data_IF_770061835993
#
_entry.id   IF_770061835993
#
_cell.length_a   1.000
_cell.length_b   1.000
_cell.length_c   1.000
_cell.angle_alpha   90.00
_cell.angle_beta   90.00
_cell.angle_gamma   90.00
#
_symmetry.space_group_name_H-M   'P 1'
#
loop_
_entity.id
_entity.type
_entity.pdbx_description
1 polymer ?
#
# COMPACT_ATOMS: atom_id res chain seq x y z
N UNK A 1 -48.51 -26.12 -41.68
CA UNK A 1 -48.10 -26.89 -40.94
C UNK A 1 -46.58 -27.16 -41.29
N UNK A 2 -46.17 -27.13 -39.77
CA UNK A 2 -44.41 -26.79 -38.99
C UNK A 2 -44.55 -24.61 -39.32
N UNK A 3 -44.70 -24.17 -38.31
CA UNK A 3 -43.85 -24.50 -37.03
C UNK A 3 -44.08 -23.88 -35.69
N UNK A 4 -45.36 -23.94 -35.40
CA UNK A 4 -45.57 -24.27 -34.15
C UNK A 4 -45.26 -24.21 -33.13
N UNK A 5 -44.90 -25.51 -33.22
CA UNK A 5 -44.34 -26.64 -31.94
C UNK A 5 -42.92 -26.37 -31.33
N UNK A 6 -41.73 -25.50 -32.75
CA UNK A 6 -40.96 -25.24 -32.57
C UNK A 6 -40.72 -23.84 -31.52
N UNK A 7 -41.66 -22.97 -31.96
CA UNK A 7 -41.69 -21.61 -31.05
C UNK A 7 -42.33 -21.77 -29.95
N UNK A 8 -42.91 -23.02 -29.41
CA UNK A 8 -43.44 -23.68 -28.02
C UNK A 8 -41.93 -23.86 -27.21
N UNK A 9 -41.34 -24.73 -28.46
CA UNK A 9 -40.21 -25.44 -27.69
C UNK A 9 -38.85 -24.54 -26.96
N UNK A 10 -38.69 -23.13 -27.87
CA UNK A 10 -37.94 -22.07 -27.55
C UNK A 10 -38.41 -21.08 -26.67
N UNK A 11 -39.74 -21.45 -26.18
CA UNK A 11 -39.96 -20.15 -25.48
C UNK A 11 -40.10 -21.10 -24.06
N UNK A 12 -40.46 -22.31 -24.12
CA UNK A 12 -39.90 -23.41 -23.04
C UNK A 12 -38.17 -23.38 -22.40
N UNK A 13 -37.14 -23.44 -23.48
CA UNK A 13 -36.09 -23.37 -22.99
C UNK A 13 -35.38 -21.75 -22.59
N UNK A 14 -36.17 -21.22 -22.81
CA UNK A 14 -35.72 -19.67 -22.43
C UNK A 14 -36.52 -19.31 -20.87
N UNK A 15 -37.30 -20.36 -20.40
CA UNK A 15 -37.66 -20.25 -19.00
C UNK A 15 -36.58 -20.99 -18.33
N UNK A 16 -36.16 -21.96 -19.09
CA UNK A 16 -35.36 -23.14 -17.89
C UNK A 16 -33.75 -22.21 -17.89
N UNK A 17 -34.02 -21.08 -18.22
CA UNK A 17 -32.03 -20.09 -18.24
C UNK A 17 -32.46 -19.17 -17.38
N UNK A 18 -33.20 -18.74 -17.07
CA UNK A 18 -33.54 -18.21 -15.49
C UNK A 18 -33.34 -17.95 -14.22
N UNK A 19 -32.36 -19.12 -14.05
CA UNK A 19 -31.74 -19.47 -12.60
C UNK A 19 -31.57 -17.78 -11.84
N UNK A 20 -31.90 -17.16 -10.95
CA UNK A 20 -30.93 -16.49 -10.23
C UNK A 20 -30.26 -17.05 -9.43
N UNK A 21 -29.15 -16.91 -9.71
CA UNK A 21 -27.72 -17.80 -8.31
C UNK A 21 -28.19 -16.42 -7.48
N UNK A 22 -29.00 -17.51 -6.51
CA UNK A 22 -28.75 -16.40 -4.66
C UNK A 22 -27.73 -16.63 -4.56
N UNK A 23 -26.69 -15.64 -4.25
CA UNK A 23 -25.71 -15.58 -3.58
C UNK A 23 -25.38 -16.03 -2.17
N UNK A 24 -24.86 -17.37 -1.95
CA UNK A 24 -24.98 -18.02 -0.66
C UNK A 24 -24.15 -16.94 0.22
N UNK A 25 -25.44 -16.58 1.27
CA UNK A 25 -24.95 -15.98 2.18
C UNK A 25 -24.62 -17.24 3.48
N UNK A 26 -23.47 -17.10 4.35
CA UNK A 26 -23.27 -18.12 5.24
C UNK A 26 -24.10 -17.07 6.37
N UNK A 27 -24.71 -18.08 7.30
CA UNK A 27 -24.96 -17.63 8.61
C UNK A 27 -24.26 -16.46 8.97
N UNK A 28 -25.03 -15.06 9.13
CA UNK A 28 -23.80 -14.13 10.12
C UNK A 28 -23.21 -14.84 10.99
N UNK A 29 -22.32 -14.78 11.17
CA UNK A 29 -20.83 -15.10 12.51
C UNK A 29 -21.67 -14.34 13.04
N UNK A 30 -22.67 -14.63 14.18
CA UNK A 30 -23.24 -14.88 15.55
C UNK A 30 -22.06 -14.54 16.91
N UNK A 31 -20.72 -14.81 16.12
CA UNK A 31 -19.59 -14.47 17.72
C UNK A 31 -19.10 -13.19 17.36
N UNK A 32 -18.98 -12.00 17.97
CA UNK A 32 -18.51 -11.41 18.02
C UNK A 32 -17.39 -11.05 18.70
N UNK A 33 -16.64 -12.14 17.79
CA UNK A 33 -15.01 -12.60 17.31
C UNK A 33 -14.44 -10.90 17.38
N UNK A 34 -14.41 -10.27 18.83
CA UNK A 34 -13.09 -9.03 18.18
C UNK A 34 -11.79 -9.28 18.99
N UNK A 35 -11.23 -9.67 18.07
CA UNK A 35 -9.50 -10.03 18.77
C UNK A 35 -8.33 -9.08 18.80
N UNK A 36 -8.07 -9.25 19.31
CA UNK A 36 -6.70 -8.52 19.16
C UNK A 36 -6.08 -8.34 17.92
N UNK A 37 -5.61 -7.58 17.34
CA UNK A 37 -4.78 -6.48 15.62
C UNK A 37 -3.39 -6.38 16.38
N UNK A 38 -2.15 -6.66 16.45
CA UNK A 38 -1.06 -6.39 16.32
C UNK A 38 -0.66 -6.11 15.33
N UNK A 39 0.13 -4.57 14.72
CA UNK A 39 0.97 -4.15 14.07
C UNK A 39 2.02 -3.38 14.41
N UNK A 40 2.75 -3.67 13.73
CA UNK A 40 4.49 -3.69 14.15
C UNK A 40 5.60 -4.15 14.38
N UNK A 41 7.02 -3.75 14.83
CA UNK A 41 7.81 -4.46 14.97
C UNK A 41 8.74 -3.36 15.75
N UNK A 42 9.85 -3.94 16.68
CA UNK A 42 11.21 -3.64 17.32
C UNK A 42 12.22 -3.09 15.95
N UNK A 43 12.27 -1.87 15.73
CA UNK A 43 13.35 -2.03 14.86
C UNK A 43 14.72 -1.26 15.63
N UNK A 44 15.70 -2.02 14.76
CA UNK A 44 16.95 -2.22 14.99
C UNK A 44 18.17 -1.32 14.54
N UNK A 45 17.26 -0.22 13.73
CA UNK A 45 17.67 1.19 12.98
C UNK A 45 18.16 1.72 13.47
N UNK A 46 19.45 2.42 14.42
CA UNK A 46 19.78 3.25 15.22
C UNK A 46 19.00 4.45 15.08
N UNK A 47 18.48 4.66 16.40
CA UNK A 47 17.93 5.66 16.22
C UNK A 47 16.61 6.30 15.69
N UNK A 48 15.84 4.82 15.35
CA UNK A 48 14.87 4.73 14.68
C UNK A 48 13.64 4.30 15.85
N UNK A 49 12.67 5.14 15.57
CA UNK A 49 11.47 5.14 16.40
C UNK A 49 10.68 3.61 16.00
N UNK A 50 10.66 2.98 17.64
CA UNK A 50 9.28 1.65 16.85
C UNK A 50 8.33 1.97 17.57
N UNK A 51 7.20 1.65 16.74
CA UNK A 51 5.63 1.84 16.90
C UNK A 51 5.14 0.42 16.67
N UNK A 52 4.14 0.09 17.47
CA UNK A 52 3.15 -1.17 17.79
C UNK A 52 1.47 -0.15 17.63
N UNK A 53 0.85 -0.73 16.88
CA UNK A 53 -0.40 -0.40 16.63
C UNK A 53 -1.50 -1.62 17.28
N UNK A 54 -2.46 -1.03 17.60
CA UNK A 54 -3.26 -2.20 18.31
C UNK A 54 -4.75 -1.97 18.25
N UNK A 55 -5.45 -2.76 18.02
CA UNK A 55 -6.93 -2.39 16.96
C UNK A 55 -7.62 -3.81 17.54
N UNK A 56 -8.66 -3.84 17.04
CA UNK A 56 -9.56 -5.15 17.46
C UNK A 56 -10.29 -5.79 15.78
N UNK A 57 -10.29 -6.83 15.50
CA UNK A 57 -11.23 -7.18 14.18
C UNK A 57 -12.95 -6.88 14.44
N UNK A 58 -13.44 -6.71 13.30
CA UNK A 58 -14.92 -6.28 13.05
C UNK A 58 -15.47 -7.15 12.01
N UNK A 59 -16.37 -7.21 12.08
CA UNK A 59 -17.37 -8.07 10.81
C UNK A 59 -17.21 -7.24 9.91
N UNK A 60 -16.61 -8.29 8.47
CA UNK A 60 -16.59 -7.68 6.83
C UNK A 60 -17.79 -6.66 6.48
N UNK A 61 -19.12 -6.98 7.14
CA UNK A 61 -20.02 -6.03 6.54
C UNK A 61 -20.05 -4.48 7.14
N UNK A 62 -19.50 -4.33 8.22
CA UNK A 62 -19.35 -3.18 9.25
C UNK A 62 -18.41 -2.02 7.88
N UNK A 63 -18.91 -1.39 7.94
CA UNK A 63 -18.34 0.36 7.15
C UNK A 63 -17.45 1.00 7.52
N UNK A 64 -17.58 0.96 9.40
CA UNK A 64 -16.47 2.21 10.07
C UNK A 64 -15.18 1.73 10.06
N UNK A 65 -14.08 2.30 10.44
CA UNK A 65 -12.98 1.72 10.61
C UNK A 65 -12.57 1.11 11.86
N UNK A 66 -11.87 -0.19 11.95
CA UNK A 66 -11.97 -1.24 13.00
C UNK A 66 -11.27 -0.03 14.00
N UNK A 67 -11.98 -0.89 15.83
CA UNK A 67 -11.96 -0.33 17.42
C UNK A 67 -10.15 -0.05 17.51
N UNK A 68 -9.68 1.19 17.26
CA UNK A 68 -8.63 0.78 18.31
C UNK A 68 -8.50 0.29 19.69
N UNK A 69 -7.20 -0.59 20.32
CA UNK A 69 -6.84 -0.61 21.21
C UNK A 69 -6.33 0.36 22.69
N UNK A 70 -6.60 1.65 22.93
CA UNK A 70 -6.07 2.75 23.69
C UNK A 70 -6.12 2.35 25.29
N UNK A 71 -5.20 3.17 25.87
CA UNK A 71 -4.80 3.08 27.23
C UNK A 71 -4.14 1.67 27.69
N UNK A 72 -3.55 0.38 26.83
CA UNK A 72 -3.11 -0.27 27.27
C UNK A 72 -2.03 -0.17 27.27
N UNK A 73 -1.04 -0.94 28.65
CA UNK A 73 0.46 -0.88 28.92
C UNK A 73 1.03 -1.90 27.71
N UNK A 74 1.96 -1.12 27.01
CA UNK A 74 2.29 -1.99 25.66
C UNK A 74 4.42 -2.17 25.82
N UNK A 75 4.68 -3.13 26.28
CA UNK A 75 6.22 -3.12 26.48
C UNK A 75 7.06 -3.88 26.09
N UNK A 76 7.77 -3.93 25.49
CA UNK A 76 9.25 -4.91 24.77
C UNK A 76 9.88 -5.68 25.73
N UNK A 77 9.98 -6.75 26.04
CA UNK A 77 10.83 -7.27 27.18
C UNK A 77 12.09 -8.08 26.69
N UNK A 78 13.36 -7.72 27.16
CA UNK A 78 14.53 -8.65 26.97
C UNK A 78 14.73 -10.02 27.68
N UNK A 79 14.93 -10.58 26.64
CA UNK A 79 14.92 -12.10 27.53
C UNK A 79 16.46 -12.05 29.30
N UNK A 80 17.05 -11.15 28.71
CA UNK A 80 17.80 -10.27 29.92
C UNK A 80 17.31 -9.38 31.42
N UNK A 81 15.89 -9.52 31.20
CA UNK A 81 14.74 -8.88 31.90
C UNK A 81 15.05 -7.00 32.30
N UNK A 82 15.75 -6.91 31.01
CA UNK A 82 15.47 -4.96 30.30
C UNK A 82 13.72 -5.20 30.04
N UNK A 83 13.46 -4.20 30.12
CA UNK A 83 11.72 -3.60 30.11
C UNK A 83 11.89 -2.23 29.28
N UNK A 84 11.31 -2.47 28.00
CA UNK A 84 11.34 -0.75 27.41
C UNK A 84 9.34 -0.99 27.40
N UNK A 85 9.20 0.55 28.05
CA UNK A 85 7.58 0.68 27.92
C UNK A 85 7.31 1.54 26.62
N UNK A 86 6.43 1.31 25.75
CA UNK A 86 5.79 2.15 25.06
C UNK A 86 5.36 3.33 24.64
N UNK A 87 5.14 4.25 24.49
CA UNK A 87 4.41 5.61 25.12
C UNK A 87 3.00 5.69 24.13
N UNK A 88 1.74 5.72 24.74
CA UNK A 88 0.81 5.92 23.69
C UNK A 88 0.53 7.49 23.38
N UNK A 89 0.49 8.12 21.71
CA UNK A 89 0.69 8.70 21.13
C UNK A 89 -0.76 8.98 20.85
N UNK A 90 -1.00 8.75 19.66
CA UNK A 90 -2.39 9.01 19.17
C UNK A 90 -3.47 7.37 19.64
N UNK A 91 -4.16 7.31 19.35
CA UNK A 91 -5.11 6.56 20.61
C UNK A 91 -4.93 4.97 19.28
N UNK A 92 -4.97 3.72 20.57
CA UNK A 92 -4.16 2.65 19.67
C UNK A 92 -2.84 2.66 19.23
N UNK A 93 -2.07 3.71 19.41
CA UNK A 93 -0.71 3.62 18.62
C UNK A 93 0.69 4.52 19.87
N UNK A 94 1.30 2.83 20.37
CA UNK A 94 2.58 2.84 21.00
C UNK A 94 3.88 3.11 20.46
N UNK A 95 4.64 4.37 20.97
CA UNK A 95 5.75 4.35 20.49
C UNK A 95 6.80 4.52 21.69
N UNK A 96 8.05 3.64 20.78
CA UNK A 96 9.49 3.66 21.65
C UNK A 96 10.74 4.56 20.94
N UNK A 97 11.39 5.21 21.30
CA UNK A 97 12.43 6.00 20.78
C UNK A 97 13.65 5.85 21.47
N UNK A 98 14.63 6.06 21.23
CA UNK A 98 16.31 6.00 21.40
C UNK A 98 16.73 4.70 22.20
N UNK A 99 16.13 3.61 21.86
CA UNK A 99 16.13 2.22 22.35
C UNK A 99 16.11 1.67 20.87
N UNK A 100 17.79 0.72 20.58
CA UNK A 100 18.28 -0.32 20.08
C UNK A 100 17.64 -1.53 20.37
N UNK A 101 17.53 -2.65 20.08
CA UNK A 101 17.66 -4.19 20.53
C UNK A 101 19.31 -4.44 20.35
N UNK A 102 19.76 -5.11 21.36
CA UNK A 102 21.22 -5.97 21.03
C UNK A 102 21.30 -7.42 19.92
N UNK A 103 21.96 -7.33 19.07
CA UNK A 103 22.21 -8.55 18.08
C UNK A 103 22.36 -9.42 19.59
N UNK A 104 22.00 -10.92 19.63
CA UNK A 104 22.43 -12.24 19.99
C UNK A 104 20.86 -11.65 21.23
N UNK A 105 20.41 -11.23 21.67
CA UNK A 105 19.50 -11.11 22.67
C UNK A 105 18.16 -11.28 21.96
N UNK A 106 16.84 -12.30 22.56
CA UNK A 106 15.90 -12.12 22.64
C UNK A 106 14.91 -11.22 22.72
N UNK A 107 13.83 -10.88 22.30
CA UNK A 107 12.76 -9.99 22.53
C UNK A 107 11.51 -10.82 22.39
N UNK A 108 10.51 -9.99 23.26
CA UNK A 108 8.97 -10.38 23.01
C UNK A 108 8.48 -9.20 23.04
N UNK A 109 6.98 -8.47 22.69
CA UNK A 109 5.84 -7.82 23.31
C UNK A 109 5.26 -8.41 23.90
N UNK A 110 4.70 -7.34 25.33
CA UNK A 110 3.99 -7.79 26.01
C UNK A 110 2.74 -6.55 25.98
N UNK A 111 1.63 -6.99 26.21
CA UNK A 111 0.84 -6.30 26.15
C UNK A 111 -0.24 -6.24 26.90
N UNK A 112 -1.05 -5.36 28.10
CA UNK A 112 -1.80 -5.11 28.91
C UNK A 112 -3.14 -4.75 28.51
N UNK A 113 -4.25 -4.70 28.05
CA UNK A 113 -5.40 -4.25 28.24
C UNK A 113 -5.66 -3.03 29.27
N UNK A 114 -6.95 -2.10 28.91
CA UNK A 114 -7.63 -1.58 30.34
C UNK A 114 -8.41 -2.97 30.98
N UNK A 115 -8.49 -3.68 30.47
CA UNK A 115 -9.35 -4.52 30.98
C UNK A 115 -8.99 -5.81 31.28
N UNK A 116 -7.48 -5.71 31.87
CA UNK A 116 -6.56 -6.70 32.43
C UNK A 116 -6.13 -7.92 31.90
N UNK A 117 -6.51 -7.72 30.74
CA UNK A 117 -6.22 -9.36 29.74
C UNK A 117 -4.75 -9.02 29.22
N UNK A 118 -4.08 -9.99 29.06
CA UNK A 118 -2.69 -9.89 29.10
C UNK A 118 -2.19 -10.70 27.75
N UNK A 119 -1.65 -10.08 27.16
CA UNK A 119 -1.22 -10.89 25.45
C UNK A 119 0.71 -10.93 25.28
N UNK A 120 1.20 -11.73 24.72
CA UNK A 120 2.62 -12.00 25.20
C UNK A 120 2.72 -12.49 23.58
N UNK A 121 4.17 -11.85 22.60
CA UNK A 121 4.91 -12.97 21.69
C UNK A 121 5.36 -13.38 22.37
N UNK A 122 5.94 -14.69 21.56
CA UNK A 122 7.09 -15.51 21.65
C UNK A 122 8.77 -14.76 21.68
N UNK A 123 9.18 -15.07 21.96
CA UNK A 123 11.09 -14.38 22.72
C UNK A 123 11.63 -14.53 20.68
N UNK A 124 11.48 -13.52 20.33
CA UNK A 124 12.26 -13.50 19.18
C UNK A 124 13.23 -12.73 18.89
N UNK A 125 14.53 -13.86 18.15
CA UNK A 125 15.69 -12.97 18.18
C UNK A 125 15.95 -11.88 17.10
N UNK A 126 16.78 -10.91 17.35
CA UNK A 126 17.04 -9.20 16.11
C UNK A 126 17.80 -10.17 15.28
N UNK A 127 16.93 -9.79 14.11
CA UNK A 127 17.33 -10.16 12.78
C UNK A 127 18.19 -8.70 11.96
N UNK A 128 19.21 -8.67 11.97
CA UNK A 128 19.77 -7.94 10.70
C UNK A 128 19.44 -8.27 9.33
N UNK A 129 18.76 -7.44 8.71
CA UNK A 129 18.70 -8.03 7.11
C UNK A 129 19.66 -7.38 6.52
N UNK A 130 20.24 -7.60 5.50
CA UNK A 130 21.08 -7.48 4.82
C UNK A 130 21.11 -6.45 3.81
N UNK A 131 21.57 -5.33 3.03
CA UNK A 131 21.85 -4.51 2.04
C UNK A 131 20.98 -4.95 1.06
N UNK A 132 20.31 -4.19 0.31
CA UNK A 132 19.53 -4.09 -1.32
C UNK A 132 21.27 -4.18 -2.35
N UNK A 133 21.47 -5.34 -3.25
CA UNK A 133 22.02 -4.86 -4.17
C UNK A 133 21.81 -3.97 -5.15
N UNK A 134 20.60 -4.06 -5.79
CA UNK A 134 20.04 -3.28 -6.70
C UNK A 134 18.52 -3.21 -6.77
N UNK A 135 18.06 -2.01 -7.12
CA UNK A 135 16.40 -2.27 -7.30
C UNK A 135 17.04 -1.85 -9.27
N UNK A 136 16.43 -3.28 -9.89
CA UNK A 136 16.53 -2.61 -11.26
C UNK A 136 14.92 -2.41 -12.20
N UNK A 137 15.44 -2.16 -13.37
CA UNK A 137 14.03 -2.36 -13.94
C UNK A 137 14.36 -2.76 -15.65
N UNK A 138 13.54 -3.83 -16.50
CA UNK A 138 13.82 -3.98 -17.77
C UNK A 138 12.19 -3.03 -18.46
N UNK A 139 12.63 -2.36 -19.58
CA UNK A 139 11.82 -2.55 -20.60
C UNK A 139 11.09 -4.23 -21.28
N UNK A 140 9.89 -4.12 -21.03
CA UNK A 140 9.01 -5.59 -21.71
C UNK A 140 8.03 -4.39 -22.59
N UNK A 141 7.35 -5.46 -23.57
CA UNK A 141 6.67 -4.98 -24.84
C UNK A 141 5.48 -3.89 -24.66
N UNK A 142 4.92 -3.97 -23.19
CA UNK A 142 3.52 -3.24 -23.31
C UNK A 142 4.10 -2.60 -21.34
N UNK A 143 5.33 -2.45 -21.23
CA UNK A 143 5.30 -1.77 -19.60
C UNK A 143 6.93 -1.85 -19.13
N UNK A 144 7.18 -1.02 -18.26
CA UNK A 144 8.29 -1.83 -17.31
C UNK A 144 8.36 -2.69 -16.31
N UNK A 145 8.76 -3.44 -16.06
CA UNK A 145 9.02 -4.57 -14.99
C UNK A 145 10.83 -4.40 -14.19
N UNK A 146 9.70 -4.08 -12.67
CA UNK A 146 11.06 -3.33 -12.00
C UNK A 146 11.16 -4.84 -10.47
N UNK A 147 12.63 -4.93 -10.48
CA UNK A 147 13.14 -6.07 -9.77
C UNK A 147 13.95 -5.69 -9.06
N UNK A 148 14.65 -6.57 -8.04
CA UNK A 148 15.21 -6.37 -6.97
C UNK A 148 16.37 -7.98 -6.84
N UNK A 149 17.18 -7.07 -6.40
CA UNK A 149 18.24 -8.47 -6.52
C UNK A 149 19.35 -8.16 -4.89
N UNK A 150 19.46 -8.73 -4.19
CA UNK A 150 20.16 -8.60 -2.78
C UNK A 150 20.53 -10.33 -2.54
N UNK A 151 21.59 -10.25 -1.75
CA UNK A 151 22.60 -11.70 -0.80
C UNK A 151 22.76 -11.04 0.03
N UNK A 152 23.05 -12.62 0.99
CA UNK A 152 23.86 -12.49 2.62
C UNK A 152 24.91 -13.37 2.06
N UNK A 153 25.84 -12.51 2.10
CA UNK A 153 27.03 -13.14 2.11
C UNK A 153 27.51 -13.90 3.46
N UNK A 154 26.56 -13.65 4.58
CA UNK A 154 26.99 -14.74 5.69
C UNK A 154 26.01 -15.77 5.88
N UNK A 155 25.25 -15.84 4.92
CA UNK A 155 24.30 -16.73 4.87
C UNK A 155 23.32 -17.05 5.95
N UNK A 156 23.29 -16.11 7.17
CA UNK A 156 22.58 -15.97 8.07
C UNK A 156 21.01 -15.67 8.17
N UNK A 157 20.24 -14.91 6.91
CA UNK A 157 19.45 -15.00 6.19
C UNK A 157 18.81 -16.04 5.21
N UNK A 158 17.78 -15.99 5.58
CA UNK A 158 17.28 -17.41 4.09
C UNK A 158 15.73 -17.19 3.27
N UNK A 159 14.77 -16.06 4.71
CA UNK A 159 13.95 -15.85 4.20
C UNK A 159 13.66 -14.09 4.11
N UNK A 160 13.00 -13.85 3.19
CA UNK A 160 12.96 -12.28 2.67
C UNK A 160 10.93 -11.66 2.82
N UNK A 161 10.76 -10.33 2.71
CA UNK A 161 9.32 -9.85 2.53
C UNK A 161 9.95 -8.49 1.90
N UNK A 162 9.69 -8.25 0.99
CA UNK A 162 9.41 -6.82 0.25
C UNK A 162 8.48 -5.82 0.62
N UNK A 163 8.65 -4.80 0.45
CA UNK A 163 7.09 -3.43 0.35
C UNK A 163 7.88 -3.09 -0.66
N UNK A 164 6.99 -1.69 -0.74
CA UNK A 164 7.87 -0.76 -1.47
C UNK A 164 6.62 0.61 -1.61
N UNK A 165 7.28 1.58 -1.39
CA UNK A 165 6.36 3.25 -2.25
C UNK A 165 6.97 3.84 -3.04
N UNK A 166 5.61 3.68 -3.94
CA UNK A 166 5.92 4.81 -5.23
C UNK A 166 5.21 5.67 -5.13
N UNK A 167 6.14 6.99 -5.90
CA UNK A 167 5.73 8.53 -6.09
C UNK A 167 5.62 8.76 -7.71
N UNK A 168 5.20 9.24 -7.86
CA UNK A 168 5.42 9.87 -10.04
C UNK A 168 5.02 11.08 -9.58
N UNK A 169 5.43 11.76 -10.61
CA UNK A 169 5.53 13.18 -10.70
C UNK A 169 4.32 13.21 -12.32
N UNK A 170 3.37 13.82 -12.33
CA UNK A 170 2.53 14.16 -13.36
C UNK A 170 1.79 15.46 -14.06
N UNK A 171 1.91 16.05 -14.92
CA UNK A 171 1.00 17.43 -15.58
C UNK A 171 -0.77 17.05 -15.58
N UNK A 172 -1.30 18.22 -15.45
CA UNK A 172 -2.39 18.45 -15.69
C UNK A 172 -2.50 18.51 -17.01
N UNK A 173 -3.62 19.03 -18.21
CA UNK A 173 -3.67 18.96 -19.44
C UNK A 173 -2.63 20.49 -20.23
N UNK A 174 -3.02 21.63 -19.19
CA UNK A 174 -2.42 22.65 -19.72
C UNK A 174 -2.26 23.70 -18.52
N UNK A 175 -1.28 24.31 -18.32
CA UNK A 175 -0.44 25.43 -17.78
C UNK A 175 -1.75 26.35 -17.37
N UNK A 176 -2.49 26.67 -16.27
CA UNK A 176 -2.77 27.92 -15.82
C UNK A 176 -2.06 29.19 -15.71
N UNK A 177 -1.88 30.34 -16.83
CA UNK A 177 -1.00 31.66 -15.70
C UNK A 177 -2.02 32.21 -14.81
N UNK A 178 -3.39 32.53 -15.32
CA UNK A 178 -4.00 32.95 -14.42
C UNK A 178 -5.28 32.75 -13.58
N UNK A 179 -5.09 33.26 -12.61
CA UNK A 179 -6.32 32.70 -11.42
C UNK A 179 -7.58 34.23 -11.57
N UNK A 180 -8.54 34.25 -10.71
CA UNK A 180 -9.90 34.54 -10.54
C UNK A 180 -10.14 34.75 -9.63
N UNK A 181 -9.53 36.01 -8.74
CA UNK A 181 -9.60 36.52 -7.19
C UNK A 181 -10.76 37.55 -6.74
N UNK A 182 -11.56 37.22 -6.62
CA UNK A 182 -12.27 38.95 -5.93
C UNK A 182 -13.11 38.93 -7.15
N UNK A 183 -13.15 38.37 -8.26
CA UNK A 183 -13.87 38.72 -10.12
C UNK A 183 -12.31 39.69 -11.00
N UNK A 184 -11.56 39.64 -10.21
CA UNK A 184 -10.35 39.80 -11.32
C UNK A 184 -9.48 39.18 -11.49
N UNK A 185 -8.55 39.11 -13.01
CA UNK A 185 -8.34 37.99 -13.31
C UNK A 185 -6.67 38.65 -12.94
N UNK A 186 -6.20 37.52 -12.06
CA UNK A 186 -4.51 38.15 -12.15
C UNK A 186 -3.59 36.67 -12.37
N UNK A 187 -2.39 37.33 -12.34
CA UNK A 187 -1.27 35.86 -12.10
C UNK A 187 -1.26 34.85 -11.26
N UNK A 188 -1.95 33.95 -11.39
CA UNK A 188 -1.60 32.96 -10.70
C UNK A 188 0.15 32.66 -10.02
N UNK A 189 0.21 32.85 -8.51
CA UNK A 189 1.22 32.68 -7.61
C UNK A 189 2.00 31.37 -8.07
N UNK A 190 1.16 30.28 -7.72
CA UNK A 190 1.32 29.12 -7.73
C UNK A 190 0.91 28.12 -8.27
N UNK A 191 2.35 27.45 -8.56
CA UNK A 191 2.21 26.24 -10.08
C UNK A 191 1.10 25.05 -9.48
N UNK A 192 -0.10 24.91 -10.24
CA UNK A 192 -0.93 24.11 -9.87
C UNK A 192 -1.29 22.64 -10.77
N UNK A 193 -0.52 22.71 -12.16
CA UNK A 193 -0.40 21.79 -13.24
C UNK A 193 0.63 20.75 -12.86
N UNK A 194 1.56 21.26 -12.18
CA UNK A 194 2.97 19.78 -11.62
C UNK A 194 2.29 19.53 -10.23
N UNK A 195 1.99 17.72 -10.51
CA UNK A 195 1.79 17.13 -8.99
C UNK A 195 2.61 15.99 -8.60
N UNK A 196 2.57 15.83 -7.75
CA UNK A 196 3.13 14.28 -7.28
C UNK A 196 2.07 13.31 -6.75
N UNK A 197 1.88 12.03 -7.16
CA UNK A 197 1.18 11.17 -6.13
C UNK A 197 1.96 10.32 -5.46
N UNK A 198 1.26 9.11 -4.43
CA UNK A 198 1.98 8.06 -3.91
C UNK A 198 1.11 6.82 -4.04
N UNK A 199 1.61 5.82 -4.32
CA UNK A 199 0.83 4.54 -3.50
C UNK A 199 1.88 4.01 -2.49
N UNK A 200 1.62 2.39 -1.50
CA UNK A 200 2.07 1.43 -1.64
C UNK A 200 1.90 0.06 -1.72
N UNK A 201 2.64 -0.58 -2.03
CA UNK A 201 2.78 -2.19 -1.61
C UNK A 201 1.62 -2.50 -1.41
N UNK A 202 0.29 -3.40 -2.00
CA UNK A 202 -0.76 -3.80 -1.16
C UNK A 202 -0.32 -5.11 -0.98
N UNK A 203 0.68 -5.67 -1.55
CA UNK A 203 0.92 -7.40 -2.13
C UNK A 203 2.20 -7.70 -1.01
N UNK A 204 1.92 -8.46 -0.12
CA UNK A 204 2.87 -9.29 0.84
C UNK A 204 3.44 -10.26 -0.61
N UNK A 205 4.73 -9.82 -0.91
CA UNK A 205 5.77 -10.48 -1.41
C UNK A 205 6.71 -10.92 -0.37
N UNK A 206 7.06 -12.31 -0.74
CA UNK A 206 7.64 -13.00 -0.22
C UNK A 206 8.41 -13.94 -0.85
N UNK A 207 10.12 -14.30 -0.64
CA UNK A 207 10.82 -15.06 -1.36
C UNK A 207 11.22 -15.88 -0.01
N UNK A 208 12.48 -17.20 -0.37
CA UNK A 208 12.85 -17.78 -0.03
C UNK A 208 14.23 -18.32 -0.64
N UNK A 209 15.56 -18.79 -0.06
CA UNK A 209 17.02 -18.77 -0.61
C UNK A 209 17.02 -19.88 0.15
N UNK A 210 16.21 -20.61 1.15
CA UNK A 210 17.03 -22.02 1.74
C UNK A 210 16.77 -22.98 0.89
N UNK A 211 16.29 -23.26 -0.18
CA UNK A 211 16.91 -24.54 -1.29
C UNK A 211 17.82 -23.84 -1.97
N UNK A 212 18.49 -23.06 -2.25
CA UNK A 212 19.50 -22.70 -2.82
C UNK A 212 21.09 -22.90 -1.71
N UNK A 213 21.87 -22.96 -2.56
CA UNK A 213 23.35 -23.10 -2.16
C UNK A 213 24.09 -21.69 -1.28
N UNK A 214 23.53 -20.97 -2.28
CA UNK A 214 23.81 -19.17 -2.05
C UNK A 214 22.85 -18.54 -1.63
N UNK A 215 22.86 -17.46 -0.76
CA UNK A 215 21.58 -16.82 -0.37
C UNK A 215 21.95 -16.05 -1.09
N UNK A 216 21.45 -15.91 -2.12
CA UNK A 216 21.26 -14.99 -3.35
C UNK A 216 19.50 -14.92 -3.61
N UNK A 217 19.13 -13.70 -3.81
CA UNK A 217 17.86 -12.93 -4.10
C UNK A 217 18.25 -12.36 -5.71
N UNK A 218 17.87 -12.94 -6.49
CA UNK A 218 18.20 -12.64 -8.09
C UNK A 218 16.81 -12.64 -9.12
N UNK A 219 16.76 -10.99 -9.69
CA UNK A 219 15.58 -10.52 -10.56
C UNK A 219 14.72 -10.98 -9.71
N UNK A 220 13.90 -10.61 -8.66
CA UNK A 220 12.77 -11.34 -7.62
C UNK A 220 12.07 -9.72 -8.29
N UNK A 221 10.81 -10.08 -9.07
CA UNK A 221 9.54 -9.26 -9.38
C UNK A 221 9.01 -8.68 -8.27
N UNK A 222 9.32 -7.09 -8.17
CA UNK A 222 8.03 -6.46 -7.34
C UNK A 222 6.85 -5.92 -8.15
N UNK A 223 7.31 -5.30 -8.95
CA UNK A 223 6.31 -4.87 -9.39
C UNK A 223 5.76 -4.67 -10.46
N UNK A 224 4.99 -4.65 -11.49
CA UNK A 224 4.88 -4.13 -13.40
C UNK A 224 4.28 -3.03 -13.42
N UNK A 225 4.63 -2.02 -14.61
CA UNK A 225 3.84 -0.36 -14.62
C UNK A 225 3.69 -0.96 -16.16
N UNK A 226 2.47 -0.90 -16.53
CA UNK A 226 1.83 -0.86 -17.53
C UNK A 226 2.42 0.22 -18.53
N UNK A 227 3.04 0.68 -19.46
CA UNK A 227 3.54 1.81 -20.42
C UNK A 227 1.96 2.45 -20.65
N UNK A 228 1.09 2.61 -20.56
CA UNK A 228 -0.03 3.15 -20.42
C UNK A 228 -0.12 3.90 -19.25
N UNK A 229 0.12 3.85 -18.29
CA UNK A 229 0.03 4.07 -17.15
C UNK A 229 0.78 5.90 -16.59
N UNK A 230 -0.08 6.42 -16.12
CA UNK A 230 0.82 7.81 -16.16
C UNK A 230 1.76 8.22 -14.73
N UNK A 231 2.07 7.00 -14.30
CA UNK A 231 2.95 6.35 -13.65
C UNK A 231 4.65 6.46 -14.16
N UNK A 232 4.53 6.30 -15.30
CA UNK A 232 5.49 6.31 -16.59
C UNK A 232 5.68 7.99 -17.64
N UNK A 233 4.40 8.84 -17.46
CA UNK A 233 4.46 10.21 -18.09
C UNK A 233 5.40 11.08 -18.01
N UNK A 234 5.95 11.36 -16.85
CA UNK A 234 7.09 12.60 -16.68
C UNK A 234 8.18 11.56 -15.87
N UNK A 235 8.02 11.02 -14.26
CA UNK A 235 9.42 10.86 -13.86
C UNK A 235 8.76 9.93 -12.40
N UNK A 236 9.77 8.65 -12.50
CA UNK A 236 8.58 7.60 -11.23
C UNK A 236 9.91 7.66 -10.48
N UNK A 237 9.30 7.33 -9.00
CA UNK A 237 10.56 6.90 -8.30
C UNK A 237 9.91 5.96 -7.46
N UNK A 238 10.66 4.93 -7.10
CA UNK A 238 10.18 3.28 -5.83
C UNK A 238 10.93 3.33 -4.97
N UNK A 239 10.93 3.19 -3.94
CA UNK A 239 11.62 3.32 -2.58
C UNK A 239 11.43 1.57 -2.07
N UNK A 240 12.21 0.70 -2.50
CA UNK A 240 11.96 -0.59 -1.76
C UNK A 240 12.45 -1.07 -0.48
N UNK A 241 11.87 -1.72 0.74
CA UNK A 241 12.20 -2.18 1.68
C UNK A 241 12.18 -3.34 1.91
N UNK A 242 13.81 -4.05 2.23
CA UNK A 242 13.82 -5.26 2.53
C UNK A 242 13.76 -5.72 3.97
N UNK A 243 12.82 -6.65 4.28
CA UNK A 243 12.78 -7.33 5.43
C UNK A 243 13.29 -8.75 5.47
N UNK A 244 14.63 -8.92 6.41
CA UNK A 244 15.16 -10.43 7.11
C UNK A 244 13.75 -10.91 7.59
N UNK A 245 13.22 -11.91 7.41
CA UNK A 245 12.53 -13.17 8.66
C UNK A 245 12.78 -14.03 8.93
N UNK A 246 12.83 -14.77 10.43
CA UNK A 246 12.64 -16.06 10.56
C UNK A 246 11.69 -16.92 9.98
N UNK A 247 12.14 -17.84 9.83
CA UNK A 247 11.37 -19.04 9.47
C UNK A 247 10.02 -18.77 9.56
N UNK A 248 9.48 -19.10 11.05
CA UNK A 248 8.28 -19.11 11.26
C UNK A 248 7.76 -17.69 11.27
N UNK A 249 8.25 -16.45 10.65
CA UNK A 249 7.69 -14.73 10.20
C UNK A 249 7.40 -15.18 8.59
N UNK A 250 8.18 -16.34 7.99
CA UNK A 250 7.84 -16.42 6.76
C UNK A 250 6.97 -16.87 6.26
N UNK A 251 6.68 -18.06 7.06
CA UNK A 251 5.54 -19.31 6.65
C UNK A 251 3.93 -18.30 7.15
N UNK A 252 4.03 -17.62 8.29
CA UNK A 252 3.07 -16.66 8.56
C UNK A 252 2.70 -15.90 7.66
N UNK A 253 3.28 -14.78 6.93
CA UNK A 253 3.28 -13.94 5.77
C UNK A 253 3.23 -14.49 4.65
N UNK A 254 3.63 -15.71 4.30
CA UNK A 254 3.11 -16.61 3.24
C UNK A 254 1.98 -17.42 3.27
N UNK A 255 1.39 -17.45 4.15
CA UNK A 255 -0.07 -18.31 4.78
C UNK A 255 -0.40 -16.99 3.98
N UNK A 256 -0.53 -15.48 4.87
CA UNK A 256 -1.74 -14.76 4.75
C UNK A 256 -1.62 -14.40 3.45
N UNK A 257 -0.81 -14.42 2.73
CA UNK A 257 -0.54 -13.89 1.21
C UNK A 257 -1.29 -15.05 0.24
N UNK A 258 -1.13 -16.00 0.79
CA UNK A 258 -2.07 -17.46 0.24
C UNK A 258 -3.77 -17.53 0.20
N UNK A 259 -3.95 -16.73 1.62
CA UNK A 259 -5.18 -16.45 1.87
C UNK A 259 -5.92 -15.13 1.42
N UNK A 260 -5.15 -14.14 1.26
CA UNK A 260 -5.48 -12.76 0.85
C UNK A 260 -5.77 -12.35 -0.40
N UNK A 261 -4.45 -12.80 -0.71
CA UNK A 261 -4.71 -12.85 -2.08
C UNK A 261 -4.71 -13.78 -3.49
N UNK A 262 -5.22 -14.45 -3.12
CA UNK A 262 -5.47 -15.89 -4.02
C UNK A 262 -6.87 -15.97 -4.01
N UNK A 263 -7.49 -15.31 -4.24
CA UNK A 263 -8.72 -14.81 -3.47
C UNK A 263 -10.14 -15.31 -5.40
N UNK A 264 -10.94 -15.91 -5.35
CA UNK A 264 -11.50 -16.53 -6.18
C UNK A 264 -11.47 -17.61 -7.59
N UNK A 265 -10.90 -18.80 -6.76
CA UNK A 265 -10.92 -19.55 -7.74
C UNK A 265 -11.63 -21.03 -6.44
N UNK A 266 -11.92 -21.99 -7.48
CA UNK A 266 -12.70 -23.66 -6.75
C UNK A 266 -11.63 -24.22 -6.38
N UNK A 267 -10.35 -24.09 -6.58
CA UNK A 267 -9.17 -24.67 -6.08
C UNK A 267 -8.21 -23.48 -5.41
N UNK A 268 -9.24 -22.64 -4.67
CA UNK A 268 -8.38 -21.56 -3.62
C UNK A 268 -7.93 -22.40 -2.36
N UNK A 269 -6.93 -22.61 -1.26
CA UNK A 269 -6.98 -23.16 -0.34
C UNK A 269 -7.98 -22.93 0.68
N UNK A 270 -8.82 -23.67 1.27
CA UNK A 270 -9.54 -23.70 2.44
C UNK A 270 -9.12 -22.55 3.52
N UNK A 271 -9.67 -21.51 3.85
CA UNK A 271 -9.40 -20.79 5.07
C UNK A 271 -8.94 -21.63 6.19
N UNK A 272 -7.52 -21.80 6.74
CA UNK A 272 -6.73 -22.14 7.68
C UNK A 272 -6.44 -21.17 8.32
N UNK A 273 -6.72 -20.88 9.45
CA UNK A 273 -6.89 -20.38 10.98
C UNK A 273 -4.65 -19.82 11.16
N UNK A 274 -4.61 -18.84 10.58
CA UNK A 274 -3.35 -17.85 10.62
C UNK A 274 -3.36 -17.90 12.24
N UNK A 275 -1.82 -18.55 12.67
CA UNK A 275 -1.65 -18.11 14.32
C UNK A 275 -0.55 -17.13 13.61
N UNK A 276 -0.56 -16.00 14.41
CA UNK A 276 0.88 -15.25 14.59
C UNK A 276 1.97 -15.90 15.86
N UNK A 277 2.64 -15.08 16.56
CA UNK A 277 3.64 -15.80 17.21
C UNK A 277 3.09 -14.81 18.55
N UNK A 278 2.14 -14.43 18.62
CA UNK A 278 1.30 -13.76 19.72
C UNK A 278 0.49 -14.50 20.71
N UNK A 279 -0.51 -14.46 21.91
CA UNK A 279 -0.92 -15.47 22.54
C UNK A 279 -1.77 -14.50 23.29
N UNK A 280 -2.89 -14.74 24.13
CA UNK A 280 -3.24 -14.63 25.35
C UNK A 280 -2.91 -14.99 26.62
N UNK A 281 -2.22 -14.97 27.70
CA UNK A 281 -2.24 -15.24 28.51
C UNK A 281 -3.47 -16.04 29.38
N UNK A 282 -4.32 -15.29 29.09
CA UNK A 282 -5.50 -15.31 29.92
C UNK A 282 -6.35 -16.64 29.88
N UNK A 283 -6.38 -16.57 27.98
CA UNK A 283 -7.04 -17.85 27.44
C UNK A 283 -6.38 -18.11 26.10
N UNK A 284 -5.66 -19.56 26.48
CA UNK A 284 -5.20 -19.94 25.29
C UNK A 284 -6.06 -20.39 23.75
N UNK A 285 -6.94 -20.23 24.02
CA UNK A 285 -7.95 -20.21 22.88
C UNK A 285 -8.46 -18.73 21.89
N UNK A 286 -8.14 -18.35 22.56
CA UNK A 286 -8.69 -16.51 22.05
C UNK A 286 -7.26 -16.71 21.29
N UNK A 287 -7.46 -16.00 20.03
CA UNK A 287 -6.90 -15.38 18.73
C UNK A 287 -6.76 -14.34 19.08
N UNK A 288 -5.14 -14.70 18.31
CA UNK A 288 -4.53 -12.76 18.53
C UNK A 288 -3.97 -12.88 17.01
N UNK A 289 -3.94 -11.57 16.06
CA UNK A 289 -3.47 -11.20 14.91
C UNK A 289 -2.51 -10.68 15.09
N UNK A 290 -1.79 -10.81 14.08
CA UNK A 290 0.03 -10.26 13.66
C UNK A 290 0.62 -11.23 13.99
N UNK A 291 2.06 -10.13 13.85
CA UNK A 291 3.29 -11.03 14.23
C UNK A 291 4.56 -10.18 14.89
N UNK A 292 4.59 -10.70 15.80
CA UNK A 292 5.62 -9.32 16.49
C UNK A 292 7.02 -9.99 15.93
N UNK A 293 8.48 -9.04 15.21
CA UNK A 293 9.90 -9.24 15.19
C UNK A 293 10.38 -8.06 15.79
N UNK A 294 11.71 -8.34 16.20
CA UNK A 294 12.76 -7.68 15.82
C UNK A 294 13.79 -7.90 14.77
N UNK A 295 14.59 -6.24 14.74
CA UNK A 295 15.65 -6.66 12.92
C UNK A 295 15.62 -4.42 12.44
N UNK A 296 16.22 -4.77 11.43
CA UNK A 296 16.39 -3.89 10.70
C UNK A 296 15.47 -3.88 9.05
N UNK A 297 15.48 -2.81 8.90
CA UNK A 297 14.76 -2.82 7.32
C UNK A 297 15.85 -1.79 6.01
N UNK A 298 15.79 -2.61 5.21
CA UNK A 298 17.09 -2.12 4.47
C UNK A 298 16.12 -1.16 3.33
N UNK A 299 16.98 -0.52 2.58
CA UNK A 299 16.46 0.45 1.72
C UNK A 299 17.04 0.84 0.53
N UNK A 300 16.14 0.52 -0.90
CA UNK A 300 16.88 1.01 -1.71
C UNK A 300 16.25 2.27 -2.68
N UNK A 301 16.50 2.90 -3.18
CA UNK A 301 15.79 3.87 -4.24
C UNK A 301 16.25 3.77 -5.57
N UNK A 302 15.14 3.70 -6.47
CA UNK A 302 15.60 3.67 -8.00
C UNK A 302 14.82 4.98 -8.47
N UNK A 303 14.97 5.47 -9.54
CA UNK A 303 14.52 6.34 -10.77
C UNK A 303 13.85 6.09 -11.90
N UNK A 304 13.09 6.66 -12.44
CA UNK A 304 13.10 6.31 -13.70
C UNK A 304 12.01 7.63 -14.71
N UNK A 305 13.56 8.26 -15.16
CA UNK A 305 12.87 9.23 -16.02
C UNK A 305 12.22 9.08 -17.46
N UNK A 306 11.25 9.69 -18.09
CA UNK A 306 10.29 9.01 -18.98
C UNK A 306 11.29 9.44 -20.31
N UNK A 307 12.44 10.27 -20.04
CA UNK A 307 13.92 9.95 -21.40
C UNK A 307 14.52 8.86 -21.87
N UNK A 308 14.41 8.12 -20.46
CA UNK A 308 14.45 6.18 -20.72
C UNK A 308 13.91 5.49 -21.08
N UNK A 309 12.57 5.66 -21.66
CA UNK A 309 11.17 4.95 -21.81
C UNK A 309 10.57 5.60 -22.80
N UNK A 310 10.85 6.16 -23.85
CA UNK A 310 10.20 7.43 -24.59
C UNK A 310 9.05 6.57 -25.47
N UNK A 311 9.25 5.04 -25.85
CA UNK A 311 8.23 4.55 -26.70
C UNK A 311 7.02 4.36 -25.69
N UNK A 312 6.94 4.43 -24.24
CA UNK A 312 5.72 4.17 -24.09
C UNK A 312 4.64 5.67 -23.64
N UNK A 313 3.39 4.91 -24.31
CA UNK A 313 2.46 6.41 -24.57
C UNK A 313 1.84 6.59 -22.84
N UNK A 314 1.59 6.89 -22.00
CA UNK A 314 0.89 7.50 -20.54
C UNK A 314 -0.27 7.70 -21.45
N UNK A 315 -1.45 7.21 -20.51
CA UNK A 315 -3.09 7.91 -20.65
C UNK A 315 -3.24 8.68 -19.65
N UNK A 316 -3.10 10.32 -19.60
CA UNK A 316 -3.06 11.27 -18.59
C UNK A 316 -4.71 11.53 -18.28
N UNK A 317 -5.50 10.82 -18.77
CA UNK A 317 -7.15 10.85 -18.37
C UNK A 317 -7.59 12.52 -18.85
N UNK A 318 -6.80 13.13 -19.27
CA UNK A 318 -6.70 14.49 -19.91
C UNK A 318 -7.05 14.62 -21.15
N UNK A 319 -7.05 13.30 -21.95
CA UNK A 319 -7.29 13.11 -23.41
C UNK A 319 -8.72 13.99 -24.07
N UNK A 320 -9.70 14.13 -22.86
CA UNK A 320 -11.22 14.69 -23.49
C UNK A 320 -10.74 16.39 -22.73
N UNK A 321 -9.99 16.73 -22.60
CA UNK A 321 -9.57 18.21 -22.34
C UNK A 321 -9.92 19.27 -23.20
N UNK A 322 -10.65 19.88 -23.30
CA UNK A 322 -10.89 20.94 -24.72
C UNK A 322 -10.36 22.74 -24.34
N UNK A 323 -10.21 23.39 -25.15
CA UNK A 323 -10.14 24.62 -24.78
C UNK A 323 -10.89 25.28 -25.73
N UNK A 324 -11.34 26.57 -24.94
CA UNK A 324 -12.33 27.48 -25.31
C UNK A 324 -11.84 29.05 -25.28
N UNK A 325 -12.15 29.79 -25.65
CA UNK A 325 -11.46 31.38 -26.13
C UNK A 325 -12.74 32.13 -25.19
N UNK A 326 -12.81 32.89 -24.08
CA UNK A 326 -13.68 33.86 -23.73
C UNK A 326 -13.18 34.90 -23.28
N UNK A 327 -14.33 35.86 -23.22
CA UNK A 327 -13.64 37.60 -22.65
C UNK A 327 -13.51 37.59 -21.19
N UNK A 328 -13.50 38.73 -21.04
CA UNK A 328 -13.16 38.69 -19.66
C UNK A 328 -14.32 38.99 -18.63
N UNK A 329 -15.76 39.13 -19.32
CA UNK A 329 -17.21 39.14 -19.00
C UNK A 329 -17.24 37.62 -19.11
N UNK A 330 -17.11 37.49 -19.95
CA UNK A 330 -17.77 35.49 -19.76
C UNK A 330 -16.84 34.93 -18.79
N UNK A 331 -15.21 34.46 -18.55
CA UNK A 331 -14.82 34.33 -17.67
C UNK A 331 -15.79 34.91 -16.52
N UNK A 332 -15.93 35.87 -16.04
CA UNK A 332 -16.39 36.22 -14.86
C UNK A 332 -17.83 35.85 -14.45
N UNK A 333 -18.39 35.71 -15.78
CA UNK A 333 -19.61 34.83 -15.57
C UNK A 333 -19.59 33.11 -14.89
N UNK A 334 -19.21 32.57 -15.93
CA UNK A 334 -19.01 31.84 -16.11
C UNK A 334 -18.24 30.50 -15.12
N UNK A 335 -16.95 31.53 -14.38
CA UNK A 335 -16.16 30.93 -13.99
C UNK A 335 -15.17 30.06 -14.01
N UNK A 336 -14.68 29.50 -15.56
CA UNK A 336 -13.73 29.01 -16.66
C UNK A 336 -12.57 28.97 -15.85
N UNK A 337 -11.29 28.11 -15.52
CA UNK A 337 -10.02 27.75 -15.45
C UNK A 337 -9.45 28.76 -16.91
N UNK A 338 -8.70 29.49 -16.47
CA UNK A 338 -8.07 30.54 -17.53
C UNK A 338 -6.65 29.77 -17.83
N UNK A 339 -6.34 29.88 -18.79
CA UNK A 339 -4.62 28.85 -19.48
C UNK A 339 -4.04 30.23 -19.49
N UNK A 340 -4.32 31.24 -20.42
CA UNK A 340 -3.38 32.47 -20.97
C UNK A 340 -4.18 32.89 -21.71
N UNK A 341 -3.40 34.41 -22.26
CA UNK A 341 -4.27 35.39 -23.06
C UNK A 341 -4.01 34.99 -24.56
N UNK A 342 -5.23 34.44 -25.22
CA UNK A 342 -5.45 34.21 -26.75
C UNK A 342 -5.27 35.26 -27.57
N UNK A 343 -5.40 36.80 -27.19
CA UNK A 343 -5.65 37.94 -27.77
C UNK A 343 -5.75 38.99 -26.99
N UNK A 344 -5.47 40.25 -27.46
CA UNK A 344 -6.06 41.39 -27.02
C UNK A 344 -7.49 42.13 -25.58
N UNK A 345 -8.64 40.86 -26.22
CA UNK A 345 -9.73 41.17 -25.22
C UNK A 345 -10.37 39.37 -25.13
N UNK A 346 -9.52 38.27 -25.14
CA UNK A 346 -9.92 36.82 -24.98
C UNK A 346 -9.14 36.78 -24.50
N UNK A 347 -9.15 35.53 -23.61
CA UNK A 347 -8.77 34.28 -22.75
C UNK A 347 -8.56 33.35 -23.45
N UNK A 348 -7.34 31.89 -23.62
CA UNK A 348 -7.76 30.84 -23.76
C UNK A 348 -8.19 30.17 -22.26
N UNK A 349 -9.45 29.21 -22.29
CA UNK A 349 -9.78 29.29 -21.14
C UNK A 349 -9.87 27.25 -21.18
N UNK A 350 -10.45 26.83 -19.64
CA UNK A 350 -10.91 25.23 -20.15
C UNK A 350 -11.63 24.64 -18.44
N UNK A 351 -11.98 23.64 -18.87
CA UNK A 351 -12.21 22.99 -17.00
C UNK A 351 -10.99 23.04 -15.91
N UNK A 352 -11.13 23.62 -15.17
CA UNK A 352 -10.93 23.63 -13.89
C UNK A 352 -10.31 22.20 -13.56
N UNK A 353 -10.66 21.47 -13.76
CA UNK A 353 -9.82 19.87 -14.23
C UNK A 353 -9.05 19.74 -15.01
N UNK A 354 -8.70 20.40 -15.91
CA UNK A 354 -7.90 20.16 -16.90
C UNK A 354 -6.65 21.14 -16.83
N UNK A 355 -6.43 21.97 -15.91
CA UNK A 355 -5.72 22.52 -15.48
C UNK A 355 -4.87 22.72 -13.90
N UNK A 356 -5.49 21.93 -13.15
CA UNK A 356 -5.70 21.35 -11.96
C UNK A 356 -5.33 20.80 -11.33
N UNK A 357 -4.21 19.46 -11.32
CA UNK A 357 -3.91 18.19 -10.98
C UNK A 357 -4.26 17.99 -9.82
N UNK A 358 -4.34 18.88 -9.10
CA UNK A 358 -4.41 18.17 -7.39
C UNK A 358 -5.95 17.66 -7.54
N UNK A 359 -7.10 18.38 -8.16
CA UNK A 359 -8.15 17.67 -8.19
C UNK A 359 -8.44 15.97 -8.63
N UNK A 360 -6.82 15.70 -8.76
CA UNK A 360 -6.89 14.03 -9.07
C UNK A 360 -6.12 13.42 -7.57
N UNK A 361 -6.14 14.33 -6.84
CA UNK A 361 -6.13 13.56 -5.59
C UNK A 361 -4.22 13.64 -5.23
N UNK A 362 -3.14 14.76 -6.38
CA UNK A 362 -2.15 15.17 -6.09
C UNK A 362 -2.02 16.00 -5.31
N UNK A 363 -0.27 16.13 -4.97
CA UNK A 363 0.07 17.45 -4.25
C UNK A 363 1.30 17.92 -5.09
N UNK A 364 0.92 19.59 -5.14
CA UNK A 364 1.84 20.34 -5.43
C UNK A 364 3.19 20.51 -4.63
N UNK A 365 3.33 19.95 -3.47
CA UNK A 365 4.60 19.64 -2.76
C UNK A 365 5.97 18.97 -2.97
N UNK A 366 6.74 19.06 -4.22
CA UNK A 366 7.49 18.76 -4.25
C UNK A 366 8.23 17.45 -3.15
N UNK A 367 8.41 16.07 -2.76
CA UNK A 367 8.96 15.32 -2.24
C UNK A 367 10.33 15.13 -2.04
N UNK A 368 10.47 15.75 -1.11
CA UNK A 368 12.40 16.39 -0.37
C UNK A 368 13.38 15.38 -1.25
N UNK A 369 13.13 13.98 -0.99
CA UNK A 369 13.45 12.78 -1.88
C UNK A 369 13.79 12.73 -3.19
N UNK A 370 12.75 13.55 -4.01
CA UNK A 370 12.92 14.10 -5.47
C UNK A 370 14.19 14.16 -6.09
N UNK A 371 14.65 13.84 -6.68
CA UNK A 371 16.38 14.35 -7.17
C UNK A 371 15.64 14.90 -8.93
#
# INVERSE_FOLDING_TARGET
MKNTPINILAWLLILLVGGCVDPYRPPEVASPNSYLVVNGFFDSAPGAPTTIRLSRTQNLADTKAPTVETKAVVTIESQNKAIYTLAEGAAGTYTLAGVTPRTGENYRLHIRTTKGVEYFSAYVPVIQTPPIDSVSWRKEDNGVQINVNAHDATNNTRYYRWEFDETWEYYSAFTSSYELINNQLVDRAVRVDQCWSNASSTNIMTTSTARLSQDVVSQFPLTFIPGSSIKLGVKYSILVRQIALSQTGFDYYDQLAKITQNIGSIFDPQPSQITGNLYCANNSNELVLGFFRVGSVATKRLFISRSQIPDFRAITSYESCTTDTLTLAEIRKDQPAVVTLYDMTRYLTTSTYCVDCRLRGGVIKRPDFWQ
#
